data_IF_642355970951
#
_entry.id   IF_642355970951
#
_cell.length_a   1.000
_cell.length_b   1.000
_cell.length_c   1.000
_cell.angle_alpha   90.00
_cell.angle_beta   90.00
_cell.angle_gamma   90.00
#
_symmetry.space_group_name_H-M   'P 1'
#
loop_
_entity.id
_entity.type
_entity.pdbx_description
1 polymer ?
#
# COMPACT_ATOMS: atom_id res chain seq x y z
N UNK A 1 -31.38 -19.39 -15.83
CA UNK A 1 -31.45 -18.19 -16.38
C UNK A 1 -31.32 -18.20 -18.27
N UNK A 2 -32.47 -17.84 -18.50
CA UNK A 2 -33.07 -17.80 -20.36
C UNK A 2 -32.25 -16.61 -21.16
N UNK A 3 -31.18 -16.39 -21.05
CA UNK A 3 -30.54 -15.02 -21.88
C UNK A 3 -29.81 -15.66 -23.14
N UNK A 4 -29.70 -15.08 -23.81
CA UNK A 4 -29.09 -15.19 -25.26
C UNK A 4 -28.10 -15.10 -25.13
N UNK A 5 -26.91 -16.30 -25.13
CA UNK A 5 -26.02 -16.44 -25.26
C UNK A 5 -25.14 -15.64 -26.71
N UNK A 6 -24.23 -14.37 -25.78
CA UNK A 6 -23.68 -13.58 -26.62
C UNK A 6 -21.88 -13.69 -26.46
N UNK A 7 -21.53 -14.55 -26.79
CA UNK A 7 -20.26 -14.47 -27.00
C UNK A 7 -19.18 -13.43 -27.68
N UNK A 8 -19.20 -12.28 -26.60
CA UNK A 8 -18.93 -11.11 -27.35
C UNK A 8 -17.20 -11.15 -27.89
N UNK A 9 -16.52 -11.85 -26.96
CA UNK A 9 -15.17 -12.17 -26.61
C UNK A 9 -14.29 -13.07 -26.68
N UNK A 10 -13.55 -13.69 -27.76
CA UNK A 10 -12.83 -14.53 -27.43
C UNK A 10 -11.78 -14.66 -26.71
N UNK A 11 -11.84 -15.41 -25.60
CA UNK A 11 -11.10 -15.33 -24.09
C UNK A 11 -9.63 -16.49 -24.41
N UNK A 12 -8.95 -15.53 -24.54
CA UNK A 12 -7.53 -16.07 -24.85
C UNK A 12 -7.12 -16.93 -23.47
N UNK A 13 -7.05 -18.44 -23.66
CA UNK A 13 -7.28 -19.10 -22.22
C UNK A 13 -5.91 -18.89 -21.03
N UNK A 14 -4.24 -18.08 -21.69
CA UNK A 14 -3.33 -17.62 -21.22
C UNK A 14 -3.50 -15.93 -20.43
N UNK A 15 -4.68 -15.26 -20.65
CA UNK A 15 -4.91 -14.21 -19.93
C UNK A 15 -5.85 -14.70 -19.09
N UNK A 16 -6.51 -15.25 -19.18
CA UNK A 16 -7.79 -16.53 -17.97
C UNK A 16 -6.70 -16.94 -17.12
N UNK A 17 -5.82 -17.90 -17.57
CA UNK A 17 -4.85 -18.60 -16.26
C UNK A 17 -3.79 -17.36 -15.42
N UNK A 18 -3.58 -16.20 -16.19
CA UNK A 18 -2.38 -15.04 -15.16
C UNK A 18 -3.86 -14.15 -14.35
N UNK A 19 -5.17 -14.00 -14.94
CA UNK A 19 -5.86 -13.58 -13.78
C UNK A 19 -6.26 -14.15 -12.85
N UNK A 20 -6.49 -15.66 -12.89
CA UNK A 20 -6.65 -16.82 -12.22
C UNK A 20 -5.25 -16.85 -11.00
N UNK A 21 -3.83 -16.62 -11.91
CA UNK A 21 -2.75 -16.79 -10.86
C UNK A 21 -2.62 -15.52 -10.03
N UNK A 22 -2.65 -14.46 -10.30
CA UNK A 22 -2.82 -12.89 -10.10
C UNK A 22 -4.18 -13.05 -8.64
N UNK A 23 -5.06 -13.33 -8.73
CA UNK A 23 -6.28 -13.33 -8.22
C UNK A 23 -6.01 -14.34 -6.98
N UNK A 24 -5.29 -15.56 -7.35
CA UNK A 24 -5.26 -17.02 -6.62
C UNK A 24 -3.80 -16.70 -5.56
N UNK A 25 -3.78 -15.95 -5.83
CA UNK A 25 -2.01 -15.81 -5.14
C UNK A 25 -1.59 -15.62 -3.75
N UNK A 26 -2.63 -15.67 -3.06
CA UNK A 26 -2.74 -15.65 -1.47
C UNK A 26 -2.86 -17.03 -1.31
N UNK A 27 -3.39 -18.04 -2.42
CA UNK A 27 -3.51 -19.10 -1.69
C UNK A 27 -2.10 -20.53 -1.59
N UNK A 28 -1.24 -19.56 -2.81
CA UNK A 28 0.13 -20.33 -2.84
C UNK A 28 0.65 -20.08 -2.12
N UNK A 29 0.94 -18.06 -1.53
CA UNK A 29 1.59 -17.53 -0.55
C UNK A 29 2.82 -18.63 0.59
N UNK A 30 4.14 -18.43 0.44
CA UNK A 30 4.60 -19.27 1.59
C UNK A 30 5.40 -18.56 2.42
N UNK A 31 5.59 -18.41 3.69
CA UNK A 31 6.29 -18.14 4.06
C UNK A 31 8.12 -18.27 4.01
N UNK A 32 8.86 -17.13 3.54
CA UNK A 32 10.13 -17.77 3.52
C UNK A 32 10.92 -16.56 4.02
N UNK A 33 12.34 -16.49 4.51
CA UNK A 33 13.23 -15.82 4.77
C UNK A 33 13.16 -14.22 4.32
N UNK A 34 13.06 -14.65 2.58
CA UNK A 34 12.63 -13.28 2.12
C UNK A 34 11.23 -12.69 2.24
N UNK A 35 10.39 -13.34 1.85
CA UNK A 35 9.39 -12.47 2.23
C UNK A 35 8.51 -12.30 3.37
N UNK A 36 8.90 -13.15 4.51
CA UNK A 36 9.22 -12.63 6.17
C UNK A 36 9.73 -11.46 6.36
N UNK A 37 10.96 -11.07 5.70
CA UNK A 37 11.68 -9.84 5.97
C UNK A 37 11.03 -8.57 5.19
N UNK A 38 10.75 -9.00 3.90
CA UNK A 38 9.93 -8.01 3.37
C UNK A 38 8.30 -7.48 3.69
N UNK A 39 7.65 -8.17 4.50
CA UNK A 39 6.35 -8.27 5.27
C UNK A 39 6.53 -7.70 6.30
N UNK A 40 7.37 -7.75 7.10
CA UNK A 40 7.97 -7.14 8.51
C UNK A 40 8.65 -5.74 8.10
N UNK A 41 9.37 -5.31 7.06
CA UNK A 41 9.42 -3.74 6.60
C UNK A 41 8.94 -3.04 6.30
N UNK A 42 7.65 -3.81 5.57
CA UNK A 42 6.25 -2.37 5.13
C UNK A 42 5.02 -2.77 6.01
N UNK A 43 5.07 -3.86 6.89
CA UNK A 43 4.29 -3.85 7.78
C UNK A 43 4.09 -3.04 9.00
N UNK A 44 5.60 -3.26 9.68
CA UNK A 44 5.84 -2.51 10.64
C UNK A 44 6.94 -1.52 10.84
N UNK A 45 8.09 -1.54 9.83
CA UNK A 45 9.07 -0.83 10.26
C UNK A 45 8.52 0.90 9.72
N UNK A 46 7.97 0.64 8.32
CA UNK A 46 7.41 1.36 7.52
C UNK A 46 6.36 2.56 8.65
N UNK A 47 5.38 1.91 9.11
CA UNK A 47 4.80 2.48 9.98
C UNK A 47 5.18 3.32 11.19
N UNK A 48 6.05 2.14 11.68
CA UNK A 48 6.47 2.65 12.82
C UNK A 48 7.30 4.17 12.58
N UNK A 49 8.25 4.34 11.66
CA UNK A 49 8.61 5.36 10.98
C UNK A 49 7.79 6.59 11.15
N UNK A 50 7.11 5.95 9.81
CA UNK A 50 6.12 7.24 10.06
C UNK A 50 5.00 7.82 11.21
N UNK A 51 4.88 7.04 11.94
CA UNK A 51 3.93 7.09 13.12
C UNK A 51 5.53 8.02 13.99
N UNK A 52 6.54 7.79 14.51
CA UNK A 52 7.18 8.19 15.19
C UNK A 52 7.91 9.93 14.91
N UNK A 53 7.82 9.98 13.84
CA UNK A 53 8.20 11.51 12.88
C UNK A 53 6.56 11.88 13.52
N UNK A 54 5.27 11.72 12.84
CA UNK A 54 3.75 11.96 13.33
C UNK A 54 3.81 12.79 14.45
N UNK A 55 4.53 11.65 15.34
CA UNK A 55 4.20 12.28 17.30
C UNK A 55 5.21 12.95 17.25
N UNK A 56 6.17 13.34 16.63
CA UNK A 56 7.33 14.40 17.56
C UNK A 56 7.10 15.59 16.49
N UNK A 57 6.63 15.49 15.22
CA UNK A 57 5.99 16.96 14.61
C UNK A 57 4.92 17.23 14.66
N UNK A 58 4.12 16.46 15.01
CA UNK A 58 2.98 17.06 15.59
C UNK A 58 2.85 18.06 16.00
N UNK A 59 2.28 19.27 16.30
CA UNK A 59 2.01 20.67 17.07
C UNK A 59 3.30 21.32 16.83
N UNK A 60 4.39 20.78 16.21
CA UNK A 60 5.80 21.34 16.55
C UNK A 60 5.95 22.21 15.46
N UNK A 61 5.65 22.73 14.82
CA UNK A 61 5.57 23.54 13.91
C UNK A 61 4.01 24.64 12.89
N UNK A 62 3.94 25.36 13.33
CA UNK A 62 3.20 26.45 12.72
C UNK A 62 3.42 27.28 11.90
N UNK A 63 3.04 27.52 10.65
CA UNK A 63 3.54 28.76 9.75
C UNK A 63 2.50 29.62 10.08
N UNK A 64 1.52 29.80 10.45
CA UNK A 64 0.42 30.51 10.76
C UNK A 64 1.11 32.27 11.17
N UNK A 65 1.21 32.93 9.62
CA UNK A 65 1.76 34.25 10.08
C UNK A 65 3.04 34.79 9.72
N UNK A 66 3.67 33.63 9.77
CA UNK A 66 5.51 34.08 10.42
C UNK A 66 5.86 34.69 8.87
N UNK A 67 6.81 35.45 9.39
CA UNK A 67 7.61 36.78 8.87
C UNK A 67 9.38 35.98 8.23
N UNK A 68 10.16 36.36 7.40
CA UNK A 68 11.48 36.56 7.29
C UNK A 68 11.98 36.73 8.66
N UNK A 69 12.86 35.20 9.02
CA UNK A 69 13.19 35.23 10.43
C UNK A 69 12.32 35.24 11.57
N UNK A 70 11.56 34.79 11.03
CA UNK A 70 10.49 34.50 12.08
C UNK A 70 10.65 32.98 12.83
N UNK A 71 10.68 31.97 14.20
CA UNK A 71 10.31 30.61 14.41
C UNK A 71 9.57 30.40 14.49
N UNK A 72 9.68 28.95 13.60
CA UNK A 72 8.58 28.15 12.78
C UNK A 72 8.23 27.09 13.98
N UNK A 73 8.96 27.04 15.08
CA UNK A 73 8.63 25.65 15.98
C UNK A 73 7.68 26.26 17.05
N UNK A 74 6.97 25.30 17.57
CA UNK A 74 6.00 25.55 18.17
C UNK A 74 6.54 24.48 19.82
N UNK A 75 6.18 24.28 21.02
CA UNK A 75 7.05 23.96 21.94
C UNK A 75 6.47 22.38 22.09
#
# INVERSE_FOLDING_TARGET
MAGLEHYKLAQDPAFVRLSNMTSNRYKYFRWTPRTARITFAYAIVVPAIVGYIAYKTDGKYDFRAKRRGDDMREF
#
